data_IF_207381870050
#
_entry.id   IF_207381870050
#
_cell.length_a   1.000
_cell.length_b   1.000
_cell.length_c   1.000
_cell.angle_alpha   90.00
_cell.angle_beta   90.00
_cell.angle_gamma   90.00
#
_symmetry.space_group_name_H-M   'P 1'
#
loop_
_entity.id
_entity.type
_entity.pdbx_description
1 polymer ?
#
# COMPACT_ATOMS: atom_id res chain seq x y z
N UNK A 1 21.34 -21.95 -2.60
CA UNK A 1 20.70 -21.45 -1.66
C UNK A 1 19.04 -20.95 -2.43
N UNK A 2 18.34 -21.85 -2.45
CA UNK A 2 16.87 -21.98 -3.35
C UNK A 2 15.92 -22.75 -2.52
N UNK A 3 15.60 -23.01 -0.84
CA UNK A 3 14.86 -23.92 -0.50
C UNK A 3 13.50 -23.49 0.37
N UNK A 4 13.81 -22.19 0.90
CA UNK A 4 13.12 -21.76 2.30
C UNK A 4 11.74 -21.23 1.79
N UNK A 5 11.49 -20.61 0.42
CA UNK A 5 11.09 -19.76 -0.01
C UNK A 5 9.55 -20.15 -0.85
N UNK A 6 9.54 -21.43 -0.93
CA UNK A 6 8.45 -22.32 -1.05
C UNK A 6 7.21 -22.52 0.03
N UNK A 7 6.82 -21.85 1.07
CA UNK A 7 6.02 -23.16 2.19
C UNK A 7 5.08 -21.50 2.90
N UNK A 8 5.54 -20.38 2.20
CA UNK A 8 4.40 -19.59 2.57
C UNK A 8 3.42 -18.79 1.50
N UNK A 9 3.80 -19.61 0.34
CA UNK A 9 2.22 -19.16 -0.03
C UNK A 9 1.93 -20.10 -0.48
N UNK A 10 0.59 -21.12 0.47
CA UNK A 10 -0.57 -21.13 0.67
C UNK A 10 -0.94 -20.69 -0.88
N UNK A 11 -1.77 -21.34 -1.97
CA UNK A 11 -2.53 -21.00 -3.20
C UNK A 11 -3.49 -20.59 -2.73
N UNK A 12 -3.17 -19.07 -2.06
CA UNK A 12 -4.49 -18.42 -2.14
C UNK A 12 -4.37 -17.31 -3.69
N UNK A 13 -5.37 -17.54 -3.77
CA UNK A 13 -5.85 -16.98 -5.16
C UNK A 13 -5.80 -15.36 -5.13
N UNK A 14 -4.57 -14.81 -5.64
CA UNK A 14 -4.29 -13.45 -5.76
C UNK A 14 -5.63 -12.63 -5.82
N UNK A 15 -6.36 -11.75 -5.00
CA UNK A 15 -7.66 -11.66 -5.20
C UNK A 15 -7.61 -9.95 -5.93
N UNK A 16 -8.48 -9.91 -6.97
CA UNK A 16 -8.98 -9.09 -7.43
C UNK A 16 -9.41 -7.64 -6.80
N UNK A 17 -8.98 -6.50 -6.96
CA UNK A 17 -9.61 -5.11 -6.19
C UNK A 17 -11.08 -4.89 -7.94
N UNK A 18 -11.82 -4.79 -7.47
CA UNK A 18 -13.03 -4.24 -8.65
C UNK A 18 -13.86 -3.32 -7.48
N UNK A 19 -13.81 -2.03 -8.13
CA UNK A 19 -14.65 -0.94 -7.40
C UNK A 19 -15.65 -0.28 -8.65
N UNK A 20 -16.96 -0.13 -8.32
CA UNK A 20 -17.86 -0.11 -9.24
C UNK A 20 -19.29 0.89 -8.64
N UNK A 21 -18.78 1.99 -9.65
CA UNK A 21 -19.88 3.53 -9.32
C UNK A 21 -19.66 3.79 -7.95
N UNK A 22 -18.31 4.08 -7.23
CA UNK A 22 -18.16 3.92 -6.26
C UNK A 22 -18.34 5.95 -6.31
N UNK A 23 -19.44 6.51 -5.26
CA UNK A 23 -19.48 7.68 -4.98
C UNK A 23 -19.08 8.10 -3.15
N UNK A 24 -18.26 8.72 -3.21
CA UNK A 24 -17.75 9.81 -1.65
C UNK A 24 -18.42 10.94 -1.58
N UNK A 25 -19.24 11.14 -0.43
CA UNK A 25 -19.82 12.76 -0.49
C UNK A 25 -19.60 12.93 1.26
N UNK A 26 -18.92 14.32 1.55
CA UNK A 26 -18.72 15.28 2.46
C UNK A 26 -19.94 15.96 2.67
N UNK A 27 -20.80 15.96 3.42
CA UNK A 27 -22.20 17.21 3.10
C UNK A 27 -22.60 17.29 1.96
N UNK A 28 -22.28 18.30 1.35
CA UNK A 28 -22.69 18.81 0.16
C UNK A 28 -21.18 19.01 -1.08
N UNK A 29 -20.31 18.37 -0.59
CA UNK A 29 -18.81 18.11 -1.71
C UNK A 29 -18.41 16.82 -1.88
N UNK A 30 -19.06 16.52 -2.63
CA UNK A 30 -18.09 14.99 -3.84
C UNK A 30 -16.97 14.72 -3.74
N UNK A 31 -16.54 13.92 -2.87
CA UNK A 31 -14.98 13.69 -2.95
C UNK A 31 -14.47 12.49 -4.09
N UNK A 32 -15.44 11.57 -4.50
CA UNK A 32 -15.53 10.73 -5.48
C UNK A 32 -17.04 10.52 -5.90
N UNK A 33 -17.09 10.38 -7.31
CA UNK A 33 -18.16 10.90 -8.77
C UNK A 33 -18.29 9.86 -9.26
N UNK A 34 -19.10 8.66 -9.13
CA UNK A 34 -19.10 7.41 -9.40
C UNK A 34 -18.25 6.52 -10.63
N UNK A 35 -16.74 6.40 -9.63
CA UNK A 35 -15.81 6.14 -9.67
C UNK A 35 -15.90 4.29 -10.04
N UNK A 36 -15.65 4.18 -11.16
CA UNK A 36 -15.82 2.60 -11.27
C UNK A 36 -14.22 2.31 -12.24
N UNK A 37 -13.13 1.42 -11.76
CA UNK A 37 -11.67 0.66 -11.80
C UNK A 37 -11.93 -0.78 -11.30
N UNK A 38 -10.15 -1.46 -12.10
CA UNK A 38 -10.30 -2.58 -11.73
C UNK A 38 -8.56 -2.78 -11.21
N UNK A 39 -7.83 -3.29 -10.48
CA UNK A 39 -6.91 -3.53 -10.07
C UNK A 39 -6.62 -4.52 -10.13
N UNK A 40 -5.75 -4.99 -11.07
CA UNK A 40 -5.26 -6.45 -12.00
C UNK A 40 -4.00 -6.48 -11.11
N UNK A 41 -4.68 -8.35 -10.63
CA UNK A 41 -3.38 -8.71 -9.16
C UNK A 41 -1.40 -8.94 -10.13
N UNK A 42 -0.92 -8.76 -9.20
CA UNK A 42 0.47 -8.66 -9.43
C UNK A 42 0.64 -7.62 -10.28
N UNK A 43 0.55 -6.87 -10.62
CA UNK A 43 0.61 -5.74 -11.14
C UNK A 43 0.52 -4.29 -10.88
N UNK A 44 1.86 -3.31 -11.01
CA UNK A 44 2.00 -2.07 -10.44
C UNK A 44 0.75 -1.19 -10.81
N UNK A 45 -0.04 -0.87 -10.54
CA UNK A 45 -1.18 0.33 -10.80
C UNK A 45 -1.08 1.50 -10.43
N UNK A 46 -1.16 2.55 -11.23
CA UNK A 46 -0.73 4.21 -10.26
C UNK A 46 -1.94 4.50 -10.65
N UNK A 47 -2.14 5.25 -9.28
CA UNK A 47 -3.10 6.03 -9.40
C UNK A 47 -3.14 7.75 -9.14
N UNK A 48 -2.88 8.47 -10.40
CA UNK A 48 -2.81 9.75 -10.79
C UNK A 48 -3.80 10.93 -11.13
N UNK A 49 -3.51 12.23 -11.07
CA UNK A 49 -4.47 13.69 -10.84
C UNK A 49 -4.17 14.39 -10.26
N UNK A 50 -4.13 15.75 -10.55
CA UNK A 50 -4.30 17.03 -9.75
C UNK A 50 -4.69 16.74 -8.56
N UNK A 51 -4.31 17.93 -7.67
CA UNK A 51 -4.25 17.87 -6.22
C UNK A 51 -5.69 18.20 -5.70
N UNK A 52 -6.22 17.29 -4.78
CA UNK A 52 -7.61 17.42 -4.88
C UNK A 52 -8.73 16.36 -5.81
N UNK A 53 -8.06 15.83 -6.73
CA UNK A 53 -8.47 14.79 -7.00
C UNK A 53 -9.33 13.59 -7.08
N UNK A 54 -9.38 13.05 -5.23
CA UNK A 54 -9.55 12.24 -4.78
C UNK A 54 -9.01 10.64 -4.86
N UNK A 55 -7.37 10.76 -5.15
CA UNK A 55 -6.50 10.21 -5.13
C UNK A 55 -6.69 8.97 -3.89
N UNK A 56 -6.39 10.02 -2.74
CA UNK A 56 -6.52 9.64 -1.54
C UNK A 56 -7.81 9.32 -0.57
N UNK A 57 -8.78 10.20 -1.64
CA UNK A 57 -10.13 9.38 -0.46
C UNK A 57 -10.14 8.21 -1.26
N UNK A 58 -9.83 7.49 -2.41
CA UNK A 58 -10.08 6.53 -3.09
C UNK A 58 -9.64 5.19 -2.06
N UNK A 59 -8.37 5.84 -2.02
CA UNK A 59 -7.37 4.74 -0.79
C UNK A 59 -8.20 4.84 0.65
N UNK A 60 -8.96 5.59 1.01
CA UNK A 60 -9.42 5.38 2.31
C UNK A 60 -10.41 4.50 2.11
N UNK A 61 -11.63 5.12 0.56
CA UNK A 61 -12.37 4.29 0.89
C UNK A 61 -11.88 2.25 0.59
N UNK A 62 -11.07 2.00 -0.05
CA UNK A 62 -10.51 1.05 0.02
C UNK A 62 -9.88 -0.20 0.93
N UNK A 63 -9.50 1.39 1.70
CA UNK A 63 -8.40 0.90 3.02
C UNK A 63 -9.40 0.43 4.56
N UNK A 64 -10.93 0.82 4.58
CA UNK A 64 -12.11 0.31 5.24
C UNK A 64 -11.68 2.20 5.78
N UNK A 65 -11.05 3.53 5.84
CA UNK A 65 -11.24 4.47 6.77
C UNK A 65 -12.47 4.92 6.51
N UNK A 66 -12.80 5.02 5.25
CA UNK A 66 -14.38 6.24 4.63
C UNK A 66 -15.25 4.94 3.96
N UNK A 67 -16.23 4.96 4.15
CA UNK A 67 -16.97 4.35 3.30
C UNK A 67 -18.28 5.05 2.80
N UNK A 68 -17.72 4.20 1.29
CA UNK A 68 -18.55 4.66 0.29
C UNK A 68 -20.20 5.37 0.15
N UNK A 69 -20.47 6.51 0.02
CA UNK A 69 -22.20 6.76 -0.07
C UNK A 69 -22.57 5.92 -0.91
N UNK A 70 -22.29 5.57 -1.68
CA UNK A 70 -23.14 4.42 -2.86
C UNK A 70 -22.33 4.19 -4.03
N UNK A 71 -22.25 2.80 -4.56
CA UNK A 71 -21.48 1.79 -5.27
C UNK A 71 -20.95 1.15 -4.11
N UNK A 72 -19.98 0.15 -4.85
CA UNK A 72 -19.39 -1.14 -4.92
C UNK A 72 -18.19 -1.59 -5.05
N UNK A 73 -16.98 -1.62 -3.50
CA UNK A 73 -15.74 -2.11 -3.81
C UNK A 73 -15.42 -3.60 -2.93
N UNK A 74 -15.69 -4.46 -4.05
CA UNK A 74 -14.88 -5.72 -3.56
C UNK A 74 -13.16 -6.51 -3.55
N UNK A 75 -13.07 -6.92 -3.03
CA UNK A 75 -11.71 -7.77 -3.07
C UNK A 75 -11.75 -9.01 -2.94
N UNK A 76 -11.67 -9.65 -4.50
CA UNK A 76 -12.40 -10.84 -4.73
C UNK A 76 -13.79 -11.06 -4.27
N UNK A 77 -14.47 -12.34 -3.45
CA UNK A 77 -15.56 -11.99 -2.86
C UNK A 77 -15.85 -11.18 -2.01
N UNK A 78 -15.08 -10.30 -1.07
CA UNK A 78 -15.26 -10.13 0.01
C UNK A 78 -15.45 -8.52 -0.36
N UNK A 79 -16.90 -7.95 0.38
CA UNK A 79 -17.31 -6.84 -0.06
C UNK A 79 -16.46 -5.41 0.95
N UNK A 80 -15.83 -4.67 0.49
CA UNK A 80 -15.08 -3.33 1.64
C UNK A 80 -15.82 -2.37 2.02
N UNK A 81 -17.39 -2.04 1.84
CA UNK A 81 -18.35 -1.13 1.99
C UNK A 81 -18.13 -0.56 3.13
N UNK A 82 -18.11 -1.72 4.43
CA UNK A 82 -18.26 -1.54 5.88
C UNK A 82 -17.52 -1.97 6.57
N UNK A 83 -16.24 -2.38 5.76
CA UNK A 83 -14.89 -3.08 6.75
C UNK A 83 -14.63 -2.31 7.33
N UNK A 84 -13.67 -2.56 8.27
CA UNK A 84 -13.09 -1.70 8.90
C UNK A 84 -11.56 -1.86 8.61
N UNK A 85 -10.56 -1.09 9.12
CA UNK A 85 -9.25 -0.94 8.49
C UNK A 85 -8.68 -1.87 9.13
N UNK A 86 -9.06 -2.65 10.27
CA UNK A 86 -8.41 -4.06 10.63
C UNK A 86 -9.02 -5.37 9.98
N UNK A 87 -9.99 -5.21 9.53
CA UNK A 87 -10.94 -6.39 8.62
C UNK A 87 -10.26 -6.55 7.40
N UNK A 88 -10.07 -5.14 6.27
CA UNK A 88 -9.28 -4.92 5.63
C UNK A 88 -7.78 -5.58 5.43
N UNK A 89 -7.15 -5.65 6.94
CA UNK A 89 -6.29 -5.82 7.13
C UNK A 89 -5.64 -7.07 7.26
N UNK A 90 -7.19 -7.98 7.63
CA UNK A 90 -6.68 -9.39 7.84
C UNK A 90 -7.36 -10.04 6.34
N UNK A 91 -7.69 -9.33 5.11
CA UNK A 91 -7.45 -9.57 3.92
C UNK A 91 -6.47 -9.59 3.47
N UNK A 92 -5.57 -8.91 4.02
CA UNK A 92 -4.20 -9.12 3.22
C UNK A 92 -3.84 -7.76 2.16
N UNK A 93 -4.60 -6.95 2.65
CA UNK A 93 -4.54 -5.43 2.39
C UNK A 93 -3.72 -4.54 3.18
N UNK A 94 -2.69 -3.77 2.42
CA UNK A 94 -1.54 -3.09 3.24
C UNK A 94 -1.70 -1.62 3.00
N UNK A 95 -1.83 -0.79 4.15
CA UNK A 95 -1.01 0.71 3.07
C UNK A 95 -0.15 1.09 4.25
N UNK A 96 1.24 1.62 3.20
CA UNK A 96 2.21 2.98 3.79
C UNK A 96 1.04 4.19 3.46
N UNK A 97 1.10 5.01 4.37
CA UNK A 97 0.53 6.17 4.40
C UNK A 97 1.69 7.62 3.92
N UNK A 98 0.80 8.49 3.31
CA UNK A 98 1.22 9.38 2.92
C UNK A 98 2.34 10.39 4.30
N UNK A 99 1.94 10.26 5.37
CA UNK A 99 2.48 10.66 6.75
C UNK A 99 3.16 9.56 7.58
N UNK A 100 4.33 9.86 7.84
CA UNK A 100 5.19 9.06 8.41
C UNK A 100 4.27 8.83 10.07
N UNK A 101 3.64 7.78 9.99
CA UNK A 101 3.18 7.38 11.33
C UNK A 101 3.91 6.10 12.16
N UNK A 102 4.98 6.73 11.98
CA UNK A 102 6.08 5.61 13.27
C UNK A 102 6.04 6.43 14.32
N UNK A 103 6.62 5.21 15.54
CA UNK A 103 6.89 5.47 16.83
C UNK A 103 8.09 6.15 16.79
N UNK A 104 7.95 7.70 16.73
CA UNK A 104 9.58 8.14 16.64
C UNK A 104 11.05 7.90 17.60
N UNK A 105 10.50 7.34 19.01
CA UNK A 105 11.22 7.11 20.03
C UNK A 105 11.69 5.69 19.99
N UNK A 106 10.83 4.92 19.17
CA UNK A 106 10.85 2.44 18.99
C UNK A 106 12.18 2.82 17.94
N UNK A 107 12.67 1.92 17.85
CA UNK A 107 13.96 1.38 17.15
C UNK A 107 12.89 1.31 15.48
N UNK A 108 14.23 1.08 14.80
CA UNK A 108 13.14 0.63 13.17
C UNK A 108 12.67 -1.09 13.53
N UNK A 109 13.64 -1.64 14.41
CA UNK A 109 13.10 -3.26 14.52
C UNK A 109 11.88 -3.36 15.32
N UNK A 110 11.38 -2.40 16.48
CA UNK A 110 10.19 -2.25 17.38
C UNK A 110 9.31 -1.59 16.72
N UNK A 111 9.04 -1.04 15.55
CA UNK A 111 8.38 -0.36 14.96
C UNK A 111 7.52 -1.40 13.86
N UNK A 112 8.51 -2.38 13.56
CA UNK A 112 8.22 -3.62 12.41
C UNK A 112 7.19 -4.43 12.93
N UNK A 113 8.14 -4.56 14.28
CA UNK A 113 7.49 -6.13 14.66
C UNK A 113 6.34 -5.69 15.72
N UNK A 114 6.00 -4.58 16.06
CA UNK A 114 4.62 -3.81 16.57
C UNK A 114 3.08 -3.83 15.70
N UNK A 115 3.86 -3.81 13.97
CA UNK A 115 2.62 -4.16 12.95
C UNK A 115 2.35 -5.40 12.90
N UNK A 116 3.64 -6.22 13.06
CA UNK A 116 3.14 -7.86 12.73
C UNK A 116 2.48 -7.94 13.63
N UNK A 117 2.60 -7.77 15.05
CA UNK A 117 2.08 -8.18 16.42
C UNK A 117 0.43 -8.09 15.89
N UNK A 118 0.04 -7.20 15.57
CA UNK A 118 -1.55 -6.54 14.85
C UNK A 118 -2.24 -8.21 14.39
N UNK A 119 -1.38 -8.03 13.45
CA UNK A 119 -2.18 -9.64 13.01
C UNK A 119 -2.00 -10.92 13.87
N UNK A 120 -1.73 -11.14 15.00
CA UNK A 120 -1.95 -12.16 15.78
C UNK A 120 -2.91 -11.91 16.67
N UNK A 121 -3.73 -13.00 16.21
CA UNK A 121 -5.09 -13.13 17.31
C UNK A 121 -4.90 -14.01 17.92
N UNK A 122 -4.16 -13.07 19.25
CA UNK A 122 -3.96 -13.83 20.45
C UNK A 122 -5.48 -13.95 21.47
N UNK A 123 -6.45 -14.72 21.80
CA UNK A 123 -7.10 -14.76 22.55
C UNK A 123 -6.24 -14.81 24.54
N UNK A 124 -6.54 -13.99 25.16
CA UNK A 124 -5.91 -14.06 26.23
C UNK A 124 -5.82 -15.48 27.10
N UNK A 125 -6.85 -16.50 26.96
CA UNK A 125 -7.01 -17.74 27.11
C UNK A 125 -5.89 -18.78 26.97
N UNK A 126 -5.46 -18.34 25.43
CA UNK A 126 -4.77 -18.70 24.72
C UNK A 126 -3.10 -18.70 25.34
N UNK A 127 -2.78 -17.44 25.50
CA UNK A 127 -1.82 -16.67 26.32
C UNK A 127 -1.17 -17.76 27.73
N UNK A 128 -1.96 -17.87 28.36
CA UNK A 128 -1.73 -18.68 29.53
C UNK A 128 -1.40 -20.35 29.47
N UNK A 129 -1.56 -20.84 28.14
CA UNK A 129 -1.10 -22.41 28.50
C UNK A 129 -0.64 -22.65 27.40
N UNK A 130 0.23 -21.68 26.56
CA UNK A 130 1.07 -22.03 25.81
C UNK A 130 2.69 -21.68 25.84
N UNK A 131 3.04 -21.74 26.66
CA UNK A 131 4.88 -21.36 27.12
C UNK A 131 5.53 -21.94 25.70
N UNK A 132 5.45 -23.05 24.74
CA UNK A 132 6.29 -23.45 23.99
C UNK A 132 5.79 -23.08 23.02
N UNK A 133 4.76 -22.91 22.28
CA UNK A 133 4.39 -22.74 20.58
C UNK A 133 3.87 -21.11 20.61
N UNK A 134 3.71 -20.35 21.25
CA UNK A 134 3.93 -18.99 21.59
C UNK A 134 5.79 -18.00 21.47
N UNK A 135 6.66 -18.92 21.96
CA UNK A 135 7.91 -19.05 21.75
C UNK A 135 8.29 -19.39 20.13
N UNK A 136 7.77 -19.78 20.47
CA UNK A 136 7.84 -20.76 18.02
C UNK A 136 7.13 -19.31 16.83
N UNK A 137 6.37 -19.06 17.41
CA UNK A 137 5.08 -18.09 16.94
C UNK A 137 6.17 -16.98 16.76
N UNK A 138 6.61 -16.60 17.70
CA UNK A 138 7.14 -14.72 17.92
C UNK A 138 8.25 -15.30 17.67
N UNK A 139 9.33 -15.98 17.24
CA UNK A 139 10.44 -16.42 16.65
C UNK A 139 10.39 -16.36 15.07
N UNK A 140 9.23 -17.18 14.62
CA UNK A 140 8.84 -16.53 13.20
C UNK A 140 8.58 -15.47 12.77
N UNK A 141 7.83 -14.52 13.74
CA UNK A 141 7.57 -13.31 13.22
C UNK A 141 8.66 -12.03 13.47
N UNK A 142 9.76 -12.60 13.96
CA UNK A 142 10.85 -12.12 14.33
C UNK A 142 11.33 -12.04 13.08
N UNK A 143 11.51 -13.47 12.66
CA UNK A 143 12.27 -13.78 11.62
C UNK A 143 11.94 -13.13 10.16
N UNK A 144 10.57 -13.06 10.16
CA UNK A 144 10.01 -12.77 8.81
C UNK A 144 10.55 -10.72 8.90
N UNK A 145 10.19 -9.97 9.80
CA UNK A 145 10.70 -9.07 10.06
C UNK A 145 11.86 -9.02 10.00
N UNK A 146 13.07 -9.44 10.27
CA UNK A 146 14.64 -9.18 9.85
C UNK A 146 14.73 -9.57 8.10
N UNK A 147 13.83 -10.70 7.47
CA UNK A 147 13.37 -10.51 6.22
C UNK A 147 13.42 -9.10 5.86
N UNK A 148 12.23 -8.73 6.12
CA UNK A 148 11.83 -7.96 5.51
C UNK A 148 12.88 -6.17 6.00
N UNK A 149 13.69 -6.41 6.64
CA UNK A 149 14.54 -5.24 7.22
C UNK A 149 15.49 -5.67 5.99
N UNK A 150 16.20 -6.54 5.87
CA UNK A 150 16.66 -7.16 5.10
C UNK A 150 16.55 -6.49 3.74
N UNK A 151 15.26 -7.20 3.10
CA UNK A 151 14.99 -6.76 1.81
C UNK A 151 15.03 -5.23 1.60
N UNK A 152 14.96 -4.48 2.49
CA UNK A 152 14.58 -2.76 2.81
C UNK A 152 15.55 -2.13 2.82
N UNK A 153 16.84 -3.12 2.66
CA UNK A 153 18.11 -2.11 3.41
C UNK A 153 18.22 -1.66 4.68
N UNK A 154 17.32 -2.10 5.35
CA UNK A 154 17.12 -1.05 6.75
C UNK A 154 18.33 -1.57 7.62
N UNK A 155 18.93 -2.39 7.71
CA UNK A 155 19.84 -3.25 9.00
C UNK A 155 21.28 -2.09 9.57
N UNK A 156 21.64 -1.29 9.10
CA UNK A 156 22.40 -0.37 9.72
C UNK A 156 21.28 0.33 10.17
N UNK A 157 20.27 0.50 10.02
CA UNK A 157 19.71 1.51 10.48
C UNK A 157 18.75 0.44 12.14
N UNK A 158 18.60 -0.84 12.40
CA UNK A 158 17.87 -1.38 12.45
C UNK A 158 17.59 -1.22 14.45
N UNK A 159 18.87 -0.32 15.39
CA UNK A 159 18.65 -0.46 16.28
C UNK A 159 18.30 1.04 16.57
N UNK A 160 18.17 2.00 15.69
CA UNK A 160 18.24 3.33 16.10
C UNK A 160 16.43 3.82 16.14
N UNK A 161 16.51 4.70 16.83
CA UNK A 161 15.22 4.89 16.95
C UNK A 161 15.11 6.29 15.92
N UNK A 162 13.74 5.48 15.24
CA UNK A 162 13.31 6.13 14.09
C UNK A 162 13.29 7.40 13.84
N UNK A 163 13.13 8.74 15.22
CA UNK A 163 13.00 10.21 14.76
C UNK A 163 14.18 10.29 14.76
N UNK A 164 15.47 9.45 14.87
CA UNK A 164 16.26 10.14 14.33
C UNK A 164 17.22 9.83 13.09
N UNK A 165 16.54 9.55 12.45
CA UNK A 165 16.65 8.85 10.97
C UNK A 165 15.91 10.37 9.91
N UNK A 166 16.91 10.00 8.74
CA UNK A 166 16.74 11.18 7.78
C UNK A 166 15.32 9.96 7.38
N UNK A 167 14.15 11.93 6.38
CA UNK A 167 13.07 11.84 6.01
C UNK A 167 12.96 10.04 4.71
N UNK A 168 14.01 9.81 4.11
CA UNK A 168 13.98 9.12 2.87
C UNK A 168 14.18 7.75 4.01
N UNK A 169 14.86 7.42 4.83
CA UNK A 169 15.26 6.31 5.63
C UNK A 169 13.39 6.22 6.83
N UNK A 170 13.22 7.01 7.16
CA UNK A 170 11.80 6.82 7.74
C UNK A 170 10.81 6.63 6.68
N UNK A 171 10.40 7.18 5.21
CA UNK A 171 9.22 6.56 4.64
C UNK A 171 9.84 5.56 3.95
N UNK A 172 11.15 4.22 3.92
CA UNK A 172 11.44 3.24 3.86
C UNK A 172 11.47 2.47 4.68
N UNK A 173 11.10 3.02 5.90
CA UNK A 173 10.33 2.08 7.44
C UNK A 173 8.99 2.43 7.20
N UNK A 174 8.63 3.12 7.04
CA UNK A 174 7.01 3.01 6.54
C UNK A 174 6.57 2.06 5.63
N UNK A 175 6.94 1.91 4.82
CA UNK A 175 7.01 1.00 3.74
C UNK A 175 6.67 -0.64 4.19
N UNK A 176 8.34 -0.61 5.05
CA UNK A 176 8.88 -1.99 5.51
C UNK A 176 7.83 -2.19 6.47
N UNK A 177 6.80 -1.56 7.10
CA UNK A 177 5.95 -1.78 7.88
C UNK A 177 5.03 -2.43 7.47
N UNK A 178 4.25 -1.62 6.15
CA UNK A 178 3.40 -2.47 5.74
C UNK A 178 3.55 -3.67 5.23
N UNK A 179 4.60 -3.66 4.47
CA UNK A 179 4.87 -5.38 4.35
C UNK A 179 5.51 -6.40 5.09
N UNK A 180 5.29 -5.92 6.57
CA UNK A 180 5.55 -6.78 7.73
C UNK A 180 4.18 -7.48 7.98
N UNK A 181 3.03 -7.05 7.00
CA UNK A 181 1.74 -7.39 7.20
C UNK A 181 1.53 -8.78 6.39
N UNK A 182 2.97 -8.62 5.61
CA UNK A 182 2.60 -9.81 4.72
C UNK A 182 1.69 -9.40 3.14
N UNK A 183 1.03 -8.44 2.94
CA UNK A 183 0.22 -8.08 1.97
C UNK A 183 -0.05 -8.89 0.63
N UNK A 184 -1.13 -9.12 -0.12
CA UNK A 184 -1.22 -9.58 -1.51
C UNK A 184 -1.38 -8.00 -1.89
N UNK A 185 -1.80 -7.18 -1.52
CA UNK A 185 -2.13 -5.32 -2.36
C UNK A 185 -1.43 -4.83 -0.91
N UNK A 186 -1.16 -3.87 -1.61
CA UNK A 186 -0.22 -3.21 -1.54
C UNK A 186 -0.54 -1.35 -1.68
N UNK A 187 -0.85 -0.78 -0.60
CA UNK A 187 -1.71 0.53 -1.35
C UNK A 187 -0.26 1.72 -0.55
N UNK A 188 0.25 2.22 -1.75
CA UNK A 188 1.50 3.33 -1.74
C UNK A 188 0.78 4.50 -1.52
N UNK A 189 0.94 5.41 -1.03
CA UNK A 189 0.21 6.79 -0.58
C UNK A 189 1.54 7.84 -0.81
N UNK A 190 2.21 8.27 -2.27
CA UNK A 190 2.80 9.52 -2.23
C UNK A 190 4.02 9.08 -1.47
N UNK A 191 4.57 7.58 -1.56
CA UNK A 191 5.91 7.11 -1.18
C UNK A 191 7.19 7.85 -1.12
N UNK A 192 7.25 8.43 -2.56
CA UNK A 192 8.22 8.90 -2.70
C UNK A 192 8.40 10.65 -2.47
N UNK A 193 7.29 11.37 -1.86
CA UNK A 193 7.21 12.59 -1.82
C UNK A 193 8.35 13.27 -0.52
N UNK A 194 8.62 14.20 -0.96
CA UNK A 194 9.77 15.07 -0.54
C UNK A 194 11.32 14.18 -0.26
N UNK A 195 11.29 13.19 -1.19
CA UNK A 195 12.72 12.55 -0.76
C UNK A 195 13.75 13.55 -2.26
N UNK A 196 14.96 13.35 -2.19
CA UNK A 196 15.69 13.63 -3.07
C UNK A 196 16.24 12.82 -4.31
N UNK A 197 16.79 13.14 -5.23
CA UNK A 197 17.03 12.27 -6.52
C UNK A 197 17.06 10.75 -6.20
N UNK A 198 18.58 10.51 -5.08
CA UNK A 198 18.81 8.77 -5.14
C UNK A 198 18.04 8.45 -4.05
N UNK A 199 17.09 8.88 -3.31
CA UNK A 199 16.40 8.23 -2.29
C UNK A 199 15.11 7.62 -3.03
N UNK A 200 14.98 8.95 -4.39
CA UNK A 200 13.44 8.56 -4.92
C UNK A 200 13.63 7.50 -6.04
N UNK A 201 14.69 7.12 -6.21
CA UNK A 201 15.51 5.85 -7.17
C UNK A 201 15.30 4.62 -6.59
N UNK A 202 15.76 4.33 -4.94
CA UNK A 202 16.14 3.68 -4.42
C UNK A 202 14.43 2.85 -4.24
N UNK A 203 13.48 4.21 -4.05
CA UNK A 203 12.05 3.33 -3.39
C UNK A 203 11.69 3.17 -4.91
N UNK A 204 11.51 3.58 -5.90
CA UNK A 204 11.59 3.28 -7.18
C UNK A 204 11.81 1.71 -7.50
N UNK A 205 13.25 1.10 -7.55
CA UNK A 205 13.46 -0.13 -7.17
C UNK A 205 12.96 -1.03 -6.11
N UNK A 206 12.86 -0.66 -5.13
CA UNK A 206 12.09 -1.88 -4.01
C UNK A 206 10.83 -1.88 -4.21
N UNK A 207 9.76 -0.35 -5.00
CA UNK A 207 8.14 -0.87 -5.02
C UNK A 207 8.50 -1.65 -6.60
N UNK A 208 9.41 -2.39 -7.36
CA UNK A 208 9.73 -2.69 -8.35
C UNK A 208 10.02 -3.87 -7.73
N UNK A 209 10.56 -4.61 -6.70
CA UNK A 209 11.11 -5.66 -6.06
C UNK A 209 10.22 -5.77 -5.72
N UNK A 210 9.12 -5.51 -4.88
CA UNK A 210 8.39 -5.65 -3.93
C UNK A 210 7.43 -6.66 -4.73
N UNK A 211 6.70 -5.90 -6.23
CA UNK A 211 5.98 -6.52 -7.06
C UNK A 211 6.65 -7.66 -7.83
N UNK A 212 7.76 -7.97 -7.78
CA UNK A 212 8.56 -9.27 -8.72
C UNK A 212 8.78 -10.12 -7.48
N UNK A 213 9.48 -10.04 -6.34
CA UNK A 213 10.04 -11.11 -5.57
C UNK A 213 9.03 -11.53 -4.45
N UNK A 214 7.99 -10.72 -3.98
CA UNK A 214 7.17 -10.56 -2.75
C UNK A 214 5.51 -11.59 -3.78
N UNK A 215 5.17 -11.31 -4.84
CA UNK A 215 4.07 -11.56 -5.84
C UNK A 215 3.19 -10.37 -4.94
N UNK A 216 3.90 -9.25 -4.75
CA UNK A 216 2.72 -8.30 -4.60
C UNK A 216 1.74 -7.37 -5.57
N UNK A 217 0.32 -7.65 -5.22
CA UNK A 217 -0.06 -6.01 -5.97
C UNK A 217 -0.06 -4.77 -5.87
N UNK A 218 0.44 -3.86 -6.60
CA UNK A 218 1.00 -2.58 -6.03
C UNK A 218 -0.63 -1.81 -6.27
N UNK A 219 -1.03 -0.60 -5.62
CA UNK A 219 -1.67 0.56 -5.90
C UNK A 219 -0.88 1.80 -5.44
N UNK A 220 -0.23 2.25 -6.63
CA UNK A 220 0.84 3.49 -6.23
C UNK A 220 -0.28 4.72 -6.12
N UNK A 221 -0.60 5.97 -5.99
CA UNK A 221 -0.68 7.00 -5.40
C UNK A 221 0.87 7.98 -5.96
N UNK A 222 0.98 8.43 -6.87
CA UNK A 222 2.33 9.41 -7.17
C UNK A 222 2.12 10.60 -8.00
N UNK A 223 2.88 11.81 -7.92
CA UNK A 223 2.54 12.99 -8.73
C UNK A 223 3.62 13.08 -9.88
N UNK A 224 4.73 12.12 -9.77
CA UNK A 224 5.79 12.30 -9.87
C UNK A 224 5.59 11.76 -11.64
N UNK A 225 5.00 12.21 -12.69
CA UNK A 225 5.05 11.04 -13.83
C UNK A 225 5.99 10.87 -14.49
N UNK A 226 7.28 11.16 -14.37
CA UNK A 226 8.35 10.58 -14.88
C UNK A 226 8.40 8.82 -14.09
N UNK A 227 8.59 9.13 -13.00
CA UNK A 227 8.26 7.71 -11.84
C UNK A 227 6.86 6.70 -12.27
N UNK A 228 5.85 7.62 -12.24
CA UNK A 228 4.76 6.95 -12.47
C UNK A 228 4.53 6.22 -14.30
N UNK A 229 5.29 6.68 -15.10
CA UNK A 229 5.14 5.92 -16.85
C UNK A 229 6.36 5.12 -16.67
N UNK A 230 7.46 5.16 -15.67
CA UNK A 230 8.39 4.31 -16.12
C UNK A 230 8.48 2.83 -15.24
N UNK A 231 7.62 2.84 -13.97
CA UNK A 231 7.08 1.56 -13.32
C UNK A 231 5.54 0.54 -13.47
N UNK A 232 4.89 1.69 -13.87
CA UNK A 232 3.64 1.37 -13.86
C UNK A 232 3.19 -0.17 -15.23
N UNK A 233 2.71 -0.68 -15.13
CA UNK A 233 1.79 -1.48 -15.60
C UNK A 233 0.75 -1.11 -16.20
N UNK A 234 -0.41 -0.57 -15.26
CA UNK A 234 -1.60 0.50 -15.64
C UNK A 234 -1.75 1.67 -14.99
N UNK A 235 -2.20 2.71 -15.30
CA UNK A 235 -2.31 3.90 -14.99
C UNK A 235 -3.84 4.31 -14.66
N UNK A 236 -4.69 4.76 -13.83
CA UNK A 236 -6.08 5.38 -13.98
C UNK A 236 -6.01 6.81 -13.35
N UNK A 237 -6.42 7.92 -14.16
CA UNK A 237 -6.66 9.20 -13.80
C UNK A 237 -7.74 9.67 -13.38
N UNK A 238 -7.81 10.20 -11.66
CA UNK A 238 -8.51 10.80 -11.33
C UNK A 238 -8.59 12.48 -11.53
N UNK A 239 -9.55 12.92 -11.76
CA UNK A 239 -10.26 14.47 -11.80
C UNK A 239 -11.22 14.74 -11.15
N UNK A 240 -11.43 15.86 -10.43
CA UNK A 240 -12.44 16.24 -9.66
C UNK A 240 -13.19 15.07 -9.18
N UNK A 241 -12.67 13.87 -8.81
CA UNK A 241 -13.36 12.91 -7.94
C UNK A 241 -14.07 11.78 -9.46
N UNK A 242 -13.83 12.04 -10.35
CA UNK A 242 -14.23 11.50 -11.27
C UNK A 242 -12.68 10.59 -12.34
N UNK A 243 -13.32 9.33 -12.64
CA UNK A 243 -12.06 8.43 -13.40
C UNK A 243 -12.25 9.03 -15.10
N UNK A 244 -11.32 9.86 -15.52
CA UNK A 244 -10.88 10.24 -16.76
C UNK A 244 -10.35 9.81 -17.85
N UNK A 245 -9.42 8.50 -17.54
CA UNK A 245 -8.88 7.70 -18.11
C UNK A 245 -8.38 7.09 -17.26
N UNK A 246 -8.07 5.73 -17.99
CA UNK A 246 -7.20 4.25 -17.74
C UNK A 246 -6.79 3.49 -18.78
N UNK A 247 -5.70 3.05 -18.85
CA UNK A 247 -4.71 2.43 -20.02
C UNK A 247 -3.40 1.88 -19.12
N UNK A 248 -2.74 1.44 -20.33
CA UNK A 248 -1.19 1.30 -20.54
C UNK A 248 -0.75 3.00 -20.18
N UNK A 249 0.96 3.40 -19.52
CA UNK A 249 1.57 4.85 -19.58
C UNK A 249 1.06 5.22 -21.21
N UNK A 250 1.45 4.55 -22.08
CA UNK A 250 1.43 4.92 -23.25
C UNK A 250 -0.13 5.70 -24.12
N UNK A 251 -1.08 4.80 -23.72
CA UNK A 251 -2.35 4.74 -23.62
C UNK A 251 -3.20 5.90 -23.23
N UNK A 252 -2.50 6.48 -21.82
CA UNK A 252 -3.36 7.32 -21.17
C UNK A 252 -2.87 8.43 -21.58
N UNK A 253 -1.46 8.60 -21.90
CA UNK A 253 -0.89 9.39 -22.65
C UNK A 253 -1.35 10.20 -23.97
N UNK A 254 -2.50 9.77 -24.27
CA UNK A 254 -2.77 9.69 -25.66
C UNK A 254 -4.28 10.59 -25.87
N UNK A 255 -5.03 9.92 -24.21
CA UNK A 255 -6.21 10.61 -23.80
C UNK A 255 -6.59 12.12 -23.94
N UNK A 256 -7.20 12.76 -24.66
CA UNK A 256 -7.46 14.30 -24.60
C UNK A 256 -7.90 14.98 -23.20
N UNK A 257 -8.69 14.19 -22.46
CA UNK A 257 -8.98 14.91 -21.32
C UNK A 257 -8.19 14.48 -20.14
N UNK A 258 -6.93 13.62 -20.49
CA UNK A 258 -5.58 13.17 -19.20
C UNK A 258 -4.89 14.67 -19.57
N UNK A 259 -4.51 14.70 -20.43
CA UNK A 259 -3.73 16.38 -21.44
C UNK A 259 -3.81 17.16 -20.85
N UNK A 260 -5.43 17.54 -21.01
CA UNK A 260 -6.22 18.88 -20.82
C UNK A 260 -5.98 19.44 -19.02
N UNK A 261 -6.44 18.32 -18.31
CA UNK A 261 -6.11 18.31 -16.99
C UNK A 261 -4.75 18.45 -16.30
N UNK A 262 -3.58 17.96 -17.29
CA UNK A 262 -2.21 18.27 -16.82
C UNK A 262 -1.72 19.30 -17.21
N UNK A 263 -2.34 19.92 -17.96
CA UNK A 263 -1.22 20.76 -19.07
C UNK A 263 -2.41 22.38 -18.76
N UNK A 264 -3.72 22.32 -18.22
CA UNK A 264 -4.42 23.13 -18.07
C UNK A 264 -3.99 24.14 -16.55
N UNK A 265 -3.08 23.46 -15.49
CA UNK A 265 -2.44 23.94 -14.66
C UNK A 265 -1.51 24.99 -14.79
N UNK A 266 -1.05 25.68 -15.85
CA UNK A 266 -0.31 26.39 -16.14
C UNK A 266 -0.65 27.79 -16.10
#
# INVERSE_FOLDING_TARGET
MNIIHKNYVSLVSMEKLAISDVTLSFGGLKALSNVSLEIQTGLITSIIGPNGAGKTSLLNCISGFYHPTSGDIYYGDHKLNKASPHQVSSLGIARAFQNIELFGGMTVLDNLMLARHQNLHYSLLHAAIYFGKASRVEAKNRQYVEEVIDFMELEPYRKHPVGNLSYGIQKRVEVARALTLAPQLLLLDEPMAGMNIEEKEDMVRFVIDIQKERNATVVLVEHDLGVVMDISDRINVLDFGELIGAGTPDEVLRIPKVVEAYIGED
#
